data_IF_812732639253
#
_entry.id   IF_812732639253
#
_cell.length_a   1.000
_cell.length_b   1.000
_cell.length_c   1.000
_cell.angle_alpha   90.00
_cell.angle_beta   90.00
_cell.angle_gamma   90.00
#
_symmetry.space_group_name_H-M   'P 1'
#
loop_
_entity.id
_entity.type
_entity.pdbx_description
1 polymer ?
#
# COMPACT_ATOMS: atom_id res chain seq x y z
N UNK A 1 -3.27 -7.16 2.10
CA UNK A 1 -1.98 -7.79 1.99
C UNK A 1 -2.24 -8.86 1.85
N UNK A 2 -1.43 -10.34 1.26
CA UNK A 2 -1.75 -11.80 0.60
C UNK A 2 -1.23 -12.31 2.13
N UNK A 3 -2.30 -12.55 2.44
CA UNK A 3 -1.60 -13.35 3.91
C UNK A 3 -0.64 -14.81 3.55
N UNK A 4 -1.32 -15.00 2.21
CA UNK A 4 -0.27 -16.76 1.64
C UNK A 4 0.73 -16.45 1.03
N UNK A 5 0.91 -15.36 0.51
CA UNK A 5 2.35 -15.42 -0.04
C UNK A 5 2.92 -15.12 1.06
N UNK A 6 4.27 -15.57 0.51
CA UNK A 6 5.52 -15.45 1.24
C UNK A 6 6.45 -14.50 1.28
N UNK A 7 6.17 -13.39 0.83
CA UNK A 7 6.70 -12.31 0.81
C UNK A 7 5.49 -10.99 0.24
N UNK A 8 5.17 -10.51 1.04
CA UNK A 8 4.63 -8.64 0.63
C UNK A 8 5.45 -7.93 0.60
N UNK A 9 5.67 -7.40 -0.51
CA UNK A 9 6.95 -6.23 -0.64
C UNK A 9 5.85 -5.05 -0.65
N UNK A 10 6.09 -3.74 -0.17
CA UNK A 10 4.85 -3.02 -0.33
C UNK A 10 5.92 -1.45 -0.20
N UNK A 11 5.80 -0.79 -0.89
CA UNK A 11 5.75 0.77 -1.21
C UNK A 11 4.48 2.13 -0.99
N UNK A 12 5.22 3.06 0.42
CA UNK A 12 4.24 3.66 0.62
C UNK A 12 4.59 5.20 0.01
N UNK A 13 3.19 5.78 -0.24
CA UNK A 13 3.32 7.15 -0.95
C UNK A 13 2.27 8.19 0.09
N UNK A 14 2.61 9.33 0.12
CA UNK A 14 2.26 10.56 1.45
C UNK A 14 1.22 11.13 0.79
N UNK A 15 0.88 12.10 1.23
CA UNK A 15 0.16 12.97 0.50
C UNK A 15 1.00 13.88 -0.10
N UNK A 16 2.19 14.33 0.17
CA UNK A 16 2.86 15.11 -0.16
C UNK A 16 4.12 14.21 -1.63
N UNK A 17 4.03 13.21 -1.76
CA UNK A 17 4.74 12.30 -2.82
C UNK A 17 3.71 12.09 -3.61
N UNK A 18 3.85 11.89 -4.91
CA UNK A 18 2.76 10.87 -5.64
C UNK A 18 3.43 9.39 -5.91
N UNK A 19 2.43 8.38 -6.19
CA UNK A 19 2.70 6.97 -6.74
C UNK A 19 2.60 7.19 -8.35
N UNK A 20 3.77 7.45 -8.49
CA UNK A 20 4.33 7.22 -10.47
C UNK A 20 5.23 6.17 -11.04
N UNK A 21 5.09 6.40 -12.07
CA UNK A 21 5.93 5.31 -12.56
C UNK A 21 7.53 4.77 -12.01
N UNK A 22 8.09 6.03 -11.65
CA UNK A 22 9.43 5.86 -11.24
C UNK A 22 9.21 4.61 -9.69
N UNK A 23 8.09 5.49 -8.58
CA UNK A 23 8.01 4.82 -7.63
C UNK A 23 7.63 3.12 -7.93
N UNK A 24 6.54 2.88 -8.64
CA UNK A 24 6.31 1.24 -9.20
C UNK A 24 7.71 0.70 -9.84
N UNK A 25 8.82 1.43 -10.49
CA UNK A 25 10.23 0.73 -11.38
C UNK A 25 10.66 0.51 -9.67
N UNK A 26 11.05 1.07 -8.94
CA UNK A 26 11.40 1.21 -8.09
C UNK A 26 11.15 -0.14 -6.81
N UNK A 27 9.59 -0.09 -6.65
CA UNK A 27 9.48 -1.15 -6.10
C UNK A 27 9.57 -2.80 -6.73
N UNK A 28 9.43 -2.44 -8.61
CA UNK A 28 10.00 -3.23 -8.82
C UNK A 28 11.38 -3.78 -9.48
N UNK A 29 12.15 -3.54 -9.28
CA UNK A 29 13.65 -3.20 -8.52
C UNK A 29 13.60 -3.65 -7.13
N UNK A 30 13.37 -3.25 -6.64
CA UNK A 30 13.79 -4.22 -4.99
C UNK A 30 12.96 -5.13 -4.97
N UNK A 31 12.19 -5.76 -5.02
CA UNK A 31 11.11 -7.03 -5.64
C UNK A 31 12.64 -7.60 -6.11
N UNK A 32 13.23 -7.20 -7.32
CA UNK A 32 14.01 -8.00 -8.40
C UNK A 32 15.43 -8.19 -7.21
N UNK A 33 15.59 -7.29 -6.49
CA UNK A 33 16.94 -7.58 -5.59
C UNK A 33 16.93 -8.03 -4.53
N UNK A 34 15.77 -7.72 -3.82
CA UNK A 34 15.27 -8.88 -2.74
C UNK A 34 15.17 -10.28 -3.42
N UNK A 35 14.30 -10.62 -4.09
CA UNK A 35 14.20 -11.96 -4.60
C UNK A 35 15.86 -12.87 -4.96
N UNK A 36 16.77 -12.48 -5.90
CA UNK A 36 18.29 -12.47 -5.90
C UNK A 36 18.92 -12.93 -4.90
N UNK A 37 18.60 -11.73 -3.24
CA UNK A 37 19.47 -11.69 -2.13
C UNK A 37 19.06 -13.41 -1.44
N UNK A 38 17.44 -13.76 -1.59
CA UNK A 38 17.20 -14.55 -0.61
C UNK A 38 17.35 -15.90 -1.45
N UNK A 39 17.87 -15.80 -2.92
CA UNK A 39 17.79 -17.50 -3.40
C UNK A 39 19.26 -17.78 -3.07
N UNK A 40 19.88 -16.29 -3.37
CA UNK A 40 21.68 -16.46 -3.09
C UNK A 40 21.83 -16.84 -1.55
N UNK A 41 21.19 -16.66 -0.53
CA UNK A 41 21.51 -16.44 0.82
C UNK A 41 20.94 -17.78 1.36
N UNK A 42 20.64 -18.62 0.70
CA UNK A 42 20.02 -19.96 1.20
C UNK A 42 20.80 -21.68 0.53
N UNK A 43 21.44 -22.09 1.70
CA UNK A 43 21.93 -23.48 0.68
C UNK A 43 20.86 -24.41 0.68
N UNK A 44 19.78 -24.38 2.06
CA UNK A 44 19.06 -25.51 2.70
C UNK A 44 17.13 -25.20 1.38
N UNK A 45 17.37 -24.40 1.77
CA UNK A 45 15.76 -24.37 1.15
C UNK A 45 16.05 -23.44 -0.52
N UNK A 46 14.86 -24.59 -1.25
CA UNK A 46 14.43 -23.66 -3.00
C UNK A 46 13.60 -22.65 -2.54
N UNK A 47 14.40 -21.60 -2.74
CA UNK A 47 13.40 -20.54 -2.63
C UNK A 47 12.87 -19.42 -3.92
N UNK A 48 13.29 -20.48 -4.85
CA UNK A 48 12.66 -20.27 -6.47
C UNK A 48 10.96 -20.22 -6.32
N UNK A 49 10.36 -21.11 -5.46
CA UNK A 49 8.99 -21.17 -5.46
C UNK A 49 8.71 -20.45 -4.61
N UNK A 50 9.00 -19.77 -3.76
CA UNK A 50 7.86 -18.84 -3.04
C UNK A 50 7.70 -17.54 -3.74
N UNK A 51 6.42 -17.47 -3.02
CA UNK A 51 5.58 -16.46 -4.11
C UNK A 51 5.39 -15.16 -3.02
N UNK A 52 5.60 -14.06 -4.33
CA UNK A 52 5.87 -12.68 -3.84
C UNK A 52 4.05 -11.59 -4.64
N UNK A 53 3.73 -10.71 -2.93
CA UNK A 53 2.99 -9.94 -3.46
C UNK A 53 3.51 -8.73 -3.42
N UNK A 54 3.47 -7.75 -4.44
CA UNK A 54 3.69 -6.24 -4.70
C UNK A 54 2.59 -5.58 -4.19
N UNK A 55 2.58 -4.76 -3.64
CA UNK A 55 1.41 -3.61 -3.10
C UNK A 55 2.21 -2.19 -2.61
N UNK A 56 1.47 -1.18 -4.21
CA UNK A 56 1.98 0.20 -3.58
C UNK A 56 0.22 0.07 -3.20
N UNK A 57 1.10 1.13 -1.66
CA UNK A 57 -0.02 2.23 -1.18
C UNK A 57 0.34 3.51 -1.33
N UNK A 58 -0.59 4.50 -1.90
CA UNK A 58 -0.49 6.12 -2.08
C UNK A 58 -1.97 6.36 -1.44
N UNK A 59 -1.62 7.78 -0.65
CA UNK A 59 -2.74 8.46 -0.04
C UNK A 59 -3.65 8.98 -1.02
N UNK A 60 -3.12 9.64 -2.24
CA UNK A 60 -4.15 9.91 -3.02
C UNK A 60 -4.69 9.18 -4.35
N UNK A 61 -5.10 9.51 -5.17
CA UNK A 61 -4.95 8.72 -6.25
C UNK A 61 -4.35 8.81 -7.22
N UNK A 62 -4.05 8.07 -8.04
CA UNK A 62 -2.39 8.65 -8.62
C UNK A 62 -2.86 8.47 -10.19
N UNK A 63 -3.38 10.15 -10.66
CA UNK A 63 -4.41 9.93 -11.80
C UNK A 63 -3.36 10.11 -13.05
N UNK A 64 -2.07 10.46 -12.76
CA UNK A 64 -1.15 10.35 -13.83
C UNK A 64 -0.77 9.02 -14.57
N UNK A 65 -0.32 7.96 -13.19
CA UNK A 65 -0.23 6.68 -13.49
C UNK A 65 -1.04 5.69 -13.92
N UNK A 66 -2.21 6.47 -13.13
CA UNK A 66 -3.57 5.44 -14.08
C UNK A 66 -3.58 5.58 -14.85
N UNK A 67 -3.58 6.88 -16.03
CA UNK A 67 -3.70 7.29 -17.08
C UNK A 67 -2.88 6.27 -18.28
N UNK A 68 -1.12 6.54 -17.26
CA UNK A 68 -0.13 5.88 -18.19
C UNK A 68 -0.23 4.62 -18.58
N UNK A 69 -0.86 3.53 -17.28
CA UNK A 69 -0.99 2.32 -17.22
C UNK A 69 -2.21 1.56 -18.46
N UNK A 70 -3.48 3.05 -18.70
CA UNK A 70 -4.41 2.81 -19.82
C UNK A 70 -4.99 1.60 -19.14
N UNK A 71 -4.97 0.66 -20.41
CA UNK A 71 -5.90 -0.49 -20.21
C UNK A 71 -5.26 -2.00 -19.09
N UNK A 72 -3.78 -1.39 -18.57
CA UNK A 72 -3.65 -2.21 -17.73
C UNK A 72 -4.02 -1.97 -16.26
N UNK A 73 -4.69 -0.69 -16.20
CA UNK A 73 -5.34 -0.26 -14.76
C UNK A 73 -6.45 -0.69 -14.87
N UNK A 74 -6.92 -1.90 -13.66
CA UNK A 74 -8.24 -2.32 -13.64
C UNK A 74 -8.39 -1.77 -11.78
N UNK A 75 -9.93 -1.55 -11.47
CA UNK A 75 -10.44 -1.14 -10.63
C UNK A 75 -11.12 -2.45 -9.91
N UNK A 76 -10.42 -3.40 -8.80
CA UNK A 76 -10.91 -4.26 -8.19
C UNK A 76 -11.91 -3.97 -7.18
N UNK A 77 -11.80 -3.40 -5.99
CA UNK A 77 -12.99 -2.42 -5.42
C UNK A 77 -12.78 -1.32 -4.94
N UNK A 78 -13.48 -0.47 -4.63
CA UNK A 78 -13.40 0.81 -4.13
C UNK A 78 -11.93 1.02 -3.89
N UNK A 79 -11.07 2.21 -4.01
CA UNK A 79 -10.05 2.01 -3.09
C UNK A 79 -8.50 0.67 -3.85
N UNK A 80 -9.18 0.02 -4.46
CA UNK A 80 -7.87 -1.22 -4.30
C UNK A 80 -7.97 -1.70 -5.80
N UNK A 81 -7.17 -1.26 -6.81
CA UNK A 81 -6.87 -1.26 -7.91
C UNK A 81 -5.64 -2.10 -8.56
N UNK A 82 -5.53 -2.60 -9.61
CA UNK A 82 -4.38 -4.03 -9.91
C UNK A 82 -3.58 -2.89 -11.46
N UNK A 83 -2.27 -2.76 -11.17
CA UNK A 83 -1.67 -2.77 -12.46
C UNK A 83 -0.84 -3.84 -13.05
N UNK A 84 -1.32 -4.29 -14.47
CA UNK A 84 -0.92 -5.47 -14.76
C UNK A 84 0.51 -5.08 -15.80
N UNK A 85 1.56 -4.65 -15.28
CA UNK A 85 2.40 -4.90 -16.47
C UNK A 85 3.30 -5.81 -16.72
N UNK A 86 4.64 -5.37 -16.31
CA UNK A 86 5.45 -7.08 -16.60
C UNK A 86 4.89 -8.14 -15.40
N UNK A 87 4.49 -7.08 -14.58
CA UNK A 87 4.27 -7.87 -12.79
C UNK A 87 2.90 -7.77 -12.38
N UNK A 88 1.88 -8.46 -11.60
CA UNK A 88 0.67 -7.87 -11.41
C UNK A 88 0.75 -6.96 -9.91
N UNK A 89 0.32 -5.70 -9.80
CA UNK A 89 0.80 -4.96 -8.48
C UNK A 89 -0.49 -4.29 -7.86
N UNK A 90 -1.03 -4.62 -7.02
CA UNK A 90 -2.38 -4.01 -5.89
C UNK A 90 -1.89 -3.16 -6.10
N UNK A 91 -3.01 -1.73 -6.04
CA UNK A 91 -2.88 -0.17 -5.55
C UNK A 91 -3.63 -0.16 -4.49
N UNK A 92 -3.21 0.14 -3.72
CA UNK A 92 -4.06 0.62 -2.48
C UNK A 92 -4.47 2.21 -2.11
N UNK A 93 -5.29 2.77 -2.59
CA UNK A 93 -5.76 4.49 -2.26
C UNK A 93 -6.31 4.69 -1.49
N UNK A 94 -5.66 5.17 -0.27
CA UNK A 94 -5.92 5.11 1.18
C UNK A 94 -7.44 6.09 0.87
N UNK A 95 -7.02 7.47 0.91
CA UNK A 95 -8.72 8.16 0.10
C UNK A 95 -9.91 7.60 -0.38
N UNK A 96 -9.58 6.37 -1.29
CA UNK A 96 -10.60 5.26 -1.71
C UNK A 96 -11.14 4.10 -1.09
N UNK A 97 -10.04 4.14 -0.28
CA UNK A 97 -11.18 2.55 0.55
C UNK A 97 -12.27 2.95 1.55
N UNK A 98 -13.26 1.89 1.18
CA UNK A 98 -14.49 1.80 1.67
C UNK A 98 -14.30 2.14 3.21
N UNK A 99 -14.77 2.99 4.09
CA UNK A 99 -14.72 3.45 5.22
C UNK A 99 -15.60 2.15 5.88
N UNK A 100 -14.55 0.82 6.36
CA UNK A 100 -15.18 -0.27 7.11
C UNK A 100 -14.52 -0.92 7.80
N UNK A 101 -14.28 -1.51 8.99
CA UNK A 101 -13.28 -1.84 10.45
C UNK A 101 -12.50 -2.67 9.63
N UNK A 102 -12.55 -3.61 8.81
CA UNK A 102 -11.68 -4.31 8.47
C UNK A 102 -10.62 -3.39 7.52
N UNK A 103 -10.90 -2.30 6.96
CA UNK A 103 -9.99 -1.31 6.21
C UNK A 103 -9.11 -0.63 7.73
N UNK A 104 -9.44 -0.99 8.41
CA UNK A 104 -8.94 0.33 10.00
C UNK A 104 -7.26 0.99 9.34
N UNK A 105 -6.55 0.02 9.12
CA UNK A 105 -5.30 -0.42 9.23
C UNK A 105 -4.85 1.49 8.02
N UNK A 106 -5.65 0.90 6.56
CA UNK A 106 -6.17 1.96 5.36
C UNK A 106 -6.40 3.37 5.66
N UNK A 107 -7.36 3.23 6.22
CA UNK A 107 -8.12 4.04 6.83
C UNK A 107 -7.15 5.80 7.75
N UNK A 108 -6.43 5.01 8.62
CA UNK A 108 -5.68 5.23 9.70
C UNK A 108 -4.86 6.22 8.80
N UNK A 109 -3.97 5.15 7.65
CA UNK A 109 -3.20 6.04 6.65
C UNK A 109 -3.34 6.94 5.58
N UNK A 110 -4.65 7.28 6.02
CA UNK A 110 -5.70 8.41 4.73
C UNK A 110 -5.06 9.65 5.40
N UNK A 111 -5.44 10.70 4.53
CA UNK A 111 -5.27 12.13 4.61
C UNK A 111 -6.71 13.10 4.81
N UNK A 112 -7.81 11.67 4.72
CA UNK A 112 -8.90 12.63 5.03
C UNK A 112 -9.30 12.32 6.24
N UNK A 113 -9.32 13.31 7.16
CA UNK A 113 -9.77 13.22 8.74
C UNK A 113 -11.47 12.67 9.11
N UNK A 114 -12.18 12.78 8.16
CA UNK A 114 -13.19 11.62 8.48
C UNK A 114 -12.60 10.28 8.56
N UNK A 115 -11.65 9.40 8.09
CA UNK A 115 -11.77 8.43 7.49
C UNK A 115 -10.64 7.99 8.69
N UNK A 116 -9.82 9.15 9.05
CA UNK A 116 -9.04 8.71 10.00
C UNK A 116 -9.56 8.81 11.30
N UNK A 117 -10.51 9.60 12.08
CA UNK A 117 -11.09 9.96 13.08
C UNK A 117 -12.71 8.57 12.91
N UNK A 118 -13.00 7.83 12.09
CA UNK A 118 -13.72 7.20 11.45
C UNK A 118 -12.75 5.65 12.53
N UNK A 119 -11.25 5.56 11.59
CA UNK A 119 -10.62 4.27 11.83
C UNK A 119 -10.26 4.44 13.30
N UNK A 120 -9.26 5.38 14.64
CA UNK A 120 -9.31 5.72 15.74
C UNK A 120 -10.12 5.24 16.69
N UNK A 121 -12.08 5.26 16.46
CA UNK A 121 -13.01 5.11 17.22
C UNK A 121 -13.38 3.71 16.93
N UNK A 122 -12.35 3.04 16.10
CA UNK A 122 -12.45 1.07 16.11
C UNK A 122 -12.79 0.83 17.10
N UNK A 123 -13.02 -0.28 17.37
CA UNK A 123 -11.91 -1.35 19.30
C UNK A 123 -10.71 -1.83 18.49
N UNK A 124 -10.71 -1.98 17.56
CA UNK A 124 -9.41 -3.02 16.85
C UNK A 124 -8.17 -1.84 16.97
N UNK A 125 -8.58 -0.26 17.50
CA UNK A 125 -7.47 0.47 17.23
C UNK A 125 -7.71 0.92 18.85
N UNK A 126 -8.11 0.14 19.93
CA UNK A 126 -8.29 0.99 21.03
C UNK A 126 -7.01 0.63 22.19
N UNK A 127 -5.88 -0.11 21.50
CA UNK A 127 -4.34 -0.25 21.99
C UNK A 127 -3.81 0.57 21.65
N UNK A 128 -4.61 1.39 20.66
CA UNK A 128 -3.20 2.65 19.85
C UNK A 128 -2.75 4.06 21.31
N UNK A 129 -1.11 3.60 21.15
CA UNK A 129 -1.12 4.85 22.05
C UNK A 129 -1.56 6.27 22.03
N UNK A 130 -2.08 6.81 23.15
CA UNK A 130 -2.81 8.28 22.82
C UNK A 130 -2.12 9.21 21.84
N UNK A 131 -0.51 9.46 21.94
CA UNK A 131 0.36 9.88 21.24
C UNK A 131 -0.05 9.90 19.93
N UNK A 132 -0.27 8.80 19.06
CA UNK A 132 -0.71 8.59 18.06
C UNK A 132 -1.56 8.85 17.17
N UNK A 133 -2.89 9.07 17.73
CA UNK A 133 -4.63 9.69 17.68
C UNK A 133 -3.82 11.35 17.77
N UNK A 134 -2.87 11.98 18.32
CA UNK A 134 -2.47 13.09 18.57
C UNK A 134 -1.80 13.53 17.08
N UNK A 135 -0.74 12.99 17.05
CA UNK A 135 -0.58 12.62 15.86
C UNK A 135 -0.47 13.27 14.82
N UNK A 136 -1.77 11.94 14.26
CA UNK A 136 -2.60 12.33 13.54
C UNK A 136 -3.20 13.09 12.58
N UNK A 137 -3.66 13.84 14.30
CA UNK A 137 -4.50 14.88 14.05
C UNK A 137 -3.80 16.27 13.47
N UNK A 138 -2.93 16.16 14.47
CA UNK A 138 -1.51 17.51 14.11
C UNK A 138 -1.30 17.56 12.39
N UNK A 139 -0.85 16.08 12.23
CA UNK A 139 -0.62 16.34 10.53
C UNK A 139 -1.44 16.68 9.86
N UNK A 140 -2.93 16.08 10.35
CA UNK A 140 -4.10 16.70 9.60
C UNK A 140 -4.52 18.02 9.24
N UNK A 141 -4.12 19.12 10.30
CA UNK A 141 -4.35 20.55 10.62
C UNK A 141 -3.18 21.04 9.77
N UNK A 142 -2.08 20.62 9.37
CA UNK A 142 -1.06 21.45 8.43
C UNK A 142 -1.51 21.90 6.94
N UNK A 143 -1.74 22.45 7.07
CA UNK A 143 -2.25 22.61 5.46
C UNK A 143 -1.19 22.90 4.38
#
# INVERSE_FOLDING_TARGET
LNPQADHNLITYKSHHEALDADAINELIGYFVGYKKSLINASSDRDRSKDTYHLVAVCTRYPEALAKQAGNRWSQLNPGIYRIDWLISIIVVVTSRVVKQPHNSAWLLFSHDRERVEYALRLPENAQIPEYIPRLLRDELDKK
#
